data_IF_524872531010
#
_entry.id   IF_524872531010
#
_cell.length_a   1.000
_cell.length_b   1.000
_cell.length_c   1.000
_cell.angle_alpha   90.00
_cell.angle_beta   90.00
_cell.angle_gamma   90.00
#
_symmetry.space_group_name_H-M   'P 1'
#
loop_
_entity.id
_entity.type
_entity.pdbx_description
1 polymer ?
#
# COMPACT_ATOMS: atom_id res chain seq x y z
N UNK A 1 51.58 44.27 -53.68
CA UNK A 1 51.08 42.52 -53.75
C UNK A 1 51.39 41.93 -52.18
N UNK A 2 50.15 41.34 -51.71
CA UNK A 2 50.28 40.39 -50.59
C UNK A 2 49.42 41.53 -49.31
N UNK A 3 48.30 41.55 -49.31
CA UNK A 3 47.33 40.18 -49.17
C UNK A 3 47.40 40.15 -47.60
N UNK A 4 46.51 39.97 -46.79
CA UNK A 4 45.25 41.00 -46.40
C UNK A 4 45.09 40.47 -44.82
N UNK A 5 44.88 41.51 -44.30
CA UNK A 5 43.29 41.29 -43.11
C UNK A 5 43.82 40.16 -42.21
N UNK A 6 43.35 40.15 -41.34
CA UNK A 6 43.24 38.73 -39.90
C UNK A 6 42.92 40.30 -38.71
N UNK A 7 41.64 40.89 -38.76
CA UNK A 7 40.58 40.25 -38.09
C UNK A 7 40.56 40.00 -37.22
N UNK A 8 40.10 41.13 -35.89
CA UNK A 8 39.51 41.37 -35.24
C UNK A 8 39.00 40.74 -33.92
N UNK A 9 39.22 41.16 -32.44
CA UNK A 9 38.97 40.46 -31.29
C UNK A 9 37.93 40.22 -31.55
N UNK A 10 37.10 38.74 -32.17
CA UNK A 10 36.27 38.26 -32.00
C UNK A 10 36.35 37.77 -30.70
N UNK A 11 35.26 38.34 -29.43
CA UNK A 11 34.93 37.56 -28.15
C UNK A 11 34.31 36.58 -28.17
N UNK A 12 34.93 35.48 -27.99
CA UNK A 12 34.71 33.97 -27.50
C UNK A 12 34.90 34.11 -26.28
N UNK A 13 32.68 34.20 -26.02
CA UNK A 13 32.51 33.24 -25.00
C UNK A 13 32.72 32.25 -25.19
N UNK A 14 33.89 31.57 -24.44
CA UNK A 14 33.56 30.24 -24.20
C UNK A 14 32.19 30.24 -23.30
N UNK A 15 31.61 29.74 -23.68
CA UNK A 15 30.46 28.81 -23.31
C UNK A 15 31.28 27.64 -22.46
N UNK A 16 31.27 27.74 -20.93
CA UNK A 16 31.38 26.76 -20.12
C UNK A 16 30.16 26.58 -20.51
N UNK A 17 29.90 25.09 -21.07
CA UNK A 17 29.18 24.04 -20.94
C UNK A 17 29.33 23.81 -19.71
N UNK A 18 27.95 23.80 -18.80
CA UNK A 18 27.88 23.43 -18.24
C UNK A 18 27.40 22.01 -18.23
N UNK A 19 28.18 20.98 -18.31
CA UNK A 19 27.73 19.32 -18.24
C UNK A 19 27.07 19.54 -17.33
N UNK A 20 25.80 20.10 -17.36
CA UNK A 20 24.15 19.22 -16.69
C UNK A 20 24.82 17.87 -16.70
N UNK A 21 25.52 16.86 -15.97
CA UNK A 21 25.09 15.76 -15.49
C UNK A 21 23.55 15.64 -15.69
N UNK A 22 23.48 14.95 -16.41
CA UNK A 22 22.13 14.57 -15.73
C UNK A 22 21.96 13.49 -14.73
N UNK A 23 21.19 14.30 -14.12
CA UNK A 23 20.57 13.36 -12.98
C UNK A 23 20.39 12.01 -13.28
N UNK A 24 21.15 10.84 -13.13
CA UNK A 24 20.63 9.93 -12.66
C UNK A 24 20.99 8.45 -13.81
N UNK A 25 21.72 7.94 -14.67
CA UNK A 25 21.36 6.92 -14.93
C UNK A 25 21.26 5.41 -13.89
N UNK A 26 20.16 5.28 -14.36
CA UNK A 26 19.80 4.06 -13.27
C UNK A 26 20.67 3.19 -12.86
N UNK A 27 21.38 2.53 -12.03
CA UNK A 27 22.31 1.51 -11.68
C UNK A 27 21.39 0.19 -12.32
N UNK A 28 22.34 -0.56 -13.46
CA UNK A 28 21.96 -1.81 -13.90
C UNK A 28 22.36 -2.75 -12.96
N UNK A 29 21.73 -3.99 -12.49
CA UNK A 29 21.75 -5.18 -12.17
C UNK A 29 21.81 -6.45 -12.47
N UNK A 30 22.60 -7.52 -11.87
CA UNK A 30 22.95 -8.74 -12.87
C UNK A 30 22.86 -10.22 -11.47
N UNK A 31 21.63 -11.25 -11.53
CA UNK A 31 21.51 -11.98 -10.65
C UNK A 31 21.72 -13.28 -10.87
N UNK A 32 22.30 -13.89 -10.29
CA UNK A 32 22.38 -15.29 -10.76
C UNK A 32 21.83 -16.01 -9.39
N UNK A 33 20.90 -17.29 -9.37
CA UNK A 33 20.49 -17.14 -7.67
C UNK A 33 20.04 -18.62 -8.57
N UNK A 34 20.52 -19.83 -7.49
CA UNK A 34 19.81 -21.07 -7.63
C UNK A 34 19.67 -21.85 -6.40
N UNK A 35 18.17 -21.65 -6.23
CA UNK A 35 17.56 -22.02 -5.60
C UNK A 35 18.11 -21.23 -3.87
N UNK A 36 18.35 -20.04 -4.13
CA UNK A 36 18.99 -19.35 -3.29
C UNK A 36 17.64 -18.70 -2.47
N UNK A 37 17.78 -18.44 -0.80
CA UNK A 37 17.00 -17.84 0.20
C UNK A 37 16.72 -16.30 -0.22
N UNK A 38 15.28 -16.31 -0.97
CA UNK A 38 14.60 -14.44 -1.36
C UNK A 38 15.35 -13.25 0.05
N UNK A 39 15.17 -13.68 1.08
CA UNK A 39 16.08 -13.08 1.70
C UNK A 39 17.38 -12.55 1.11
N UNK A 40 18.37 -13.50 1.24
CA UNK A 40 19.84 -13.41 0.67
C UNK A 40 19.90 -12.77 -0.76
N UNK A 41 18.85 -12.94 -1.82
CA UNK A 41 18.83 -12.28 -3.14
C UNK A 41 18.33 -10.88 -2.77
N UNK A 42 17.71 -10.08 -1.64
CA UNK A 42 17.27 -8.96 -1.73
C UNK A 42 17.98 -8.42 -1.26
N UNK A 43 19.26 -8.88 -0.36
CA UNK A 43 20.23 -8.40 0.16
C UNK A 43 21.09 -8.10 -1.23
N UNK A 44 21.61 -9.17 -2.35
CA UNK A 44 22.30 -8.67 -3.39
C UNK A 44 21.78 -7.59 -4.13
N UNK A 45 20.41 -7.33 -4.20
CA UNK A 45 20.07 -6.19 -4.94
C UNK A 45 20.26 -5.49 -3.94
N UNK A 46 20.34 -5.11 -2.85
CA UNK A 46 20.75 -3.98 -1.98
C UNK A 46 21.69 -3.05 -2.35
N UNK A 47 22.52 -4.69 -2.09
CA UNK A 47 24.32 -4.37 -1.97
C UNK A 47 24.63 -3.84 -3.27
N UNK A 48 23.98 -4.12 -5.10
CA UNK A 48 24.51 -3.59 -6.22
C UNK A 48 23.48 -2.24 -6.32
N UNK A 49 22.19 -1.68 -5.80
CA UNK A 49 21.50 -0.94 -6.17
C UNK A 49 21.41 0.00 -5.27
N UNK A 50 21.61 -0.28 -4.08
CA UNK A 50 21.10 1.07 -2.99
C UNK A 50 19.81 0.57 -2.57
N UNK A 51 19.11 -0.17 -2.89
CA UNK A 51 17.72 -0.24 -2.44
C UNK A 51 17.40 -1.03 -1.24
N UNK A 52 16.64 -0.56 -0.42
CA UNK A 52 16.52 -1.18 1.16
C UNK A 52 15.22 -1.66 1.32
N UNK A 53 14.98 -2.99 1.66
CA UNK A 53 13.52 -3.71 1.61
C UNK A 53 13.16 -3.68 3.17
N UNK A 54 11.89 -3.01 3.37
CA UNK A 54 11.45 -3.29 4.72
C UNK A 54 9.75 -4.30 4.33
N UNK A 55 10.06 -5.11 5.00
CA UNK A 55 9.36 -6.58 4.95
C UNK A 55 8.98 -6.47 6.34
N UNK A 56 8.19 -8.02 6.39
CA UNK A 56 7.41 -8.84 7.72
C UNK A 56 8.21 -10.17 7.18
N UNK A 57 9.26 -11.40 8.46
CA UNK A 57 10.08 -11.75 8.20
C UNK A 57 9.55 -13.32 7.12
N UNK A 58 8.07 -13.37 7.91
CA UNK A 58 7.22 -14.76 7.48
C UNK A 58 6.69 -14.56 5.85
N UNK A 59 6.77 -12.86 5.35
CA UNK A 59 7.24 -12.77 3.77
C UNK A 59 8.19 -13.34 2.95
N UNK A 60 9.31 -13.43 3.52
CA UNK A 60 11.01 -14.24 3.15
C UNK A 60 11.27 -15.12 3.51
N UNK A 61 10.70 -15.25 4.55
CA UNK A 61 11.13 -17.19 4.90
C UNK A 61 10.97 -18.16 4.27
N UNK A 62 11.46 -19.33 4.09
CA UNK A 62 10.99 -20.79 3.64
C UNK A 62 10.87 -20.39 2.28
N UNK A 63 11.25 -18.99 1.70
CA UNK A 63 11.24 -19.16 0.35
C UNK A 63 12.93 -19.08 -0.38
N UNK A 64 12.68 -20.13 -1.53
CA UNK A 64 14.08 -19.78 -2.11
C UNK A 64 13.68 -19.83 -3.72
N UNK A 65 14.82 -18.40 -4.28
CA UNK A 65 14.40 -18.34 -5.58
C UNK A 65 15.54 -19.08 -6.74
N UNK A 66 14.73 -19.12 -7.66
CA UNK A 66 15.56 -19.65 -8.53
C UNK A 66 15.84 -18.41 -10.21
N UNK A 67 16.41 -17.96 -10.00
CA UNK A 67 16.88 -16.68 -10.93
C UNK A 67 18.13 -16.53 -11.93
N UNK A 68 17.82 -16.09 -13.07
CA UNK A 68 18.80 -15.86 -14.48
C UNK A 68 18.78 -13.96 -14.34
N UNK A 69 19.12 -13.12 -14.25
CA UNK A 69 19.04 -11.93 -14.87
C UNK A 69 20.33 -11.03 -15.20
N UNK A 70 20.76 -11.09 -16.66
CA UNK A 70 21.61 -10.31 -17.36
C UNK A 70 22.11 -9.03 -17.07
N UNK A 71 21.20 -8.46 -17.58
CA UNK A 71 21.29 -6.68 -16.88
C UNK A 71 19.58 -6.04 -17.12
N UNK A 72 19.01 -5.90 -15.65
CA UNK A 72 18.08 -5.03 -15.63
C UNK A 72 18.15 -3.91 -14.60
N UNK A 73 17.19 -3.19 -14.62
CA UNK A 73 16.99 -2.33 -13.95
C UNK A 73 16.48 -2.71 -12.59
N UNK A 74 16.91 -2.56 -10.91
CA UNK A 74 16.70 -3.26 -9.72
C UNK A 74 14.88 -3.37 -9.54
N UNK A 75 14.18 -2.62 -10.24
CA UNK A 75 12.89 -2.35 -9.87
C UNK A 75 12.17 -3.44 -10.92
N UNK A 76 12.48 -3.97 -12.50
CA UNK A 76 12.75 -4.75 -13.11
C UNK A 76 12.51 -6.32 -12.29
N UNK A 77 14.11 -6.45 -11.98
CA UNK A 77 14.29 -7.49 -11.18
C UNK A 77 13.78 -7.91 -10.01
N UNK A 78 13.38 -7.11 -9.44
CA UNK A 78 12.50 -6.86 -8.29
C UNK A 78 11.06 -7.38 -8.35
N UNK A 79 10.36 -6.91 -9.41
CA UNK A 79 9.20 -7.34 -10.01
C UNK A 79 9.32 -8.69 -10.16
N UNK A 80 9.78 -9.27 -10.97
CA UNK A 80 10.24 -10.50 -11.71
C UNK A 80 10.12 -11.43 -10.42
N UNK A 81 11.19 -11.27 -9.76
CA UNK A 81 11.71 -11.96 -8.40
C UNK A 81 10.40 -12.42 -7.38
N UNK A 82 9.56 -10.98 -7.35
CA UNK A 82 8.53 -11.28 -6.47
C UNK A 82 7.09 -11.52 -7.11
N UNK A 83 6.78 -11.57 -8.38
CA UNK A 83 5.51 -11.87 -8.56
C UNK A 83 5.90 -13.50 -9.03
N UNK A 84 6.64 -14.42 -9.26
CA UNK A 84 6.47 -15.81 -9.01
C UNK A 84 6.26 -16.29 -7.67
N UNK A 85 5.98 -15.43 -6.48
CA UNK A 85 5.74 -15.87 -5.04
C UNK A 85 4.74 -15.31 -4.21
N UNK A 86 3.65 -14.84 -4.95
CA UNK A 86 2.67 -13.65 -4.87
C UNK A 86 2.75 -12.91 -4.00
N UNK A 87 4.10 -12.34 -4.01
CA UNK A 87 4.63 -11.18 -3.65
C UNK A 87 4.76 -9.49 -4.26
N UNK A 88 4.57 -8.46 -3.48
CA UNK A 88 4.10 -7.36 -4.49
C UNK A 88 5.07 -6.29 -3.71
N UNK A 89 5.94 -4.87 -4.22
CA UNK A 89 6.20 -4.20 -3.38
C UNK A 89 5.46 -2.62 -3.91
N UNK A 90 5.51 -2.11 -2.84
CA UNK A 90 5.74 -0.23 -3.29
C UNK A 90 6.61 0.54 -3.22
N UNK A 91 6.64 0.99 -3.70
CA UNK A 91 7.94 2.06 -3.61
C UNK A 91 7.65 3.28 -2.51
N UNK A 92 8.31 3.37 -1.44
CA UNK A 92 7.72 4.54 -0.59
C UNK A 92 8.72 5.85 -0.52
N UNK A 93 9.76 5.64 -1.22
CA UNK A 93 10.65 7.00 -1.66
C UNK A 93 11.97 6.13 -2.49
N UNK A 94 12.52 6.87 -2.84
CA UNK A 94 14.07 6.39 -4.11
C UNK A 94 14.95 4.86 -3.52
N UNK A 95 14.92 4.53 -2.57
CA UNK A 95 15.48 3.95 -2.25
C UNK A 95 14.71 2.89 -1.17
N UNK A 96 13.63 2.84 -0.95
CA UNK A 96 12.52 1.98 -0.14
C UNK A 96 11.53 1.39 -0.87
N UNK A 97 11.38 0.06 -0.19
CA UNK A 97 10.70 -0.58 -1.24
C UNK A 97 9.88 -1.77 -0.08
N UNK A 98 8.74 -1.34 0.46
CA UNK A 98 8.08 -2.05 1.06
C UNK A 98 7.40 -3.53 0.36
N UNK A 99 7.32 -4.38 0.78
CA UNK A 99 6.54 -5.78 0.37
C UNK A 99 6.03 -6.71 1.00
N UNK A 100 4.88 -6.55 0.70
CA UNK A 100 3.51 -7.37 1.05
C UNK A 100 3.52 -7.96 0.04
N UNK A 101 2.17 -9.35 0.63
CA UNK A 101 1.68 -9.91 -0.08
C UNK A 101 0.59 -9.92 -0.87
N UNK A 102 0.59 -9.86 -2.42
CA UNK A 102 -0.33 -9.66 -3.27
C UNK A 102 -1.68 -10.62 -2.40
N UNK A 103 -2.02 -10.29 -2.23
CA UNK A 103 -3.99 -10.65 -2.22
C UNK A 103 -4.37 -11.17 -3.68
N UNK A 104 -3.95 -12.67 -4.09
CA UNK A 104 -4.88 -12.84 -4.94
C UNK A 104 -6.54 -11.89 -4.99
N UNK A 105 -6.59 -11.60 -5.76
CA UNK A 105 -7.89 -11.28 -6.24
C UNK A 105 -8.75 -12.22 -6.16
N UNK A 106 -9.37 -12.32 -4.81
CA UNK A 106 -10.68 -13.36 -5.47
C UNK A 106 -11.03 -13.08 -6.43
N UNK A 107 -11.38 -13.79 -6.96
CA UNK A 107 -12.66 -13.76 -8.14
C UNK A 107 -13.00 -15.10 -7.23
N UNK A 108 -13.29 -14.82 -5.90
CA UNK A 108 -14.78 -15.01 -5.37
C UNK A 108 -15.72 -14.24 -6.69
N UNK A 109 -16.39 -15.56 -7.33
CA UNK A 109 -17.61 -15.34 -7.94
C UNK A 109 -18.63 -14.98 -6.31
N UNK A 110 -18.34 -13.98 -5.49
CA UNK A 110 -19.28 -13.12 -4.74
C UNK A 110 -20.39 -12.44 -6.41
N UNK A 111 -20.87 -13.13 -6.67
CA UNK A 111 -22.36 -13.27 -6.78
C UNK A 111 -22.96 -12.19 -5.53
N UNK A 112 -23.55 -11.03 -5.48
CA UNK A 112 -24.10 -10.56 -4.92
C UNK A 112 -24.99 -11.32 -4.23
N UNK A 113 -24.76 -12.15 -3.13
CA UNK A 113 -25.44 -13.20 -2.40
C UNK A 113 -26.07 -12.14 -1.30
N UNK A 114 -27.43 -11.60 -1.88
CA UNK A 114 -28.41 -11.22 -0.55
C UNK A 114 -28.50 -12.33 -0.24
N UNK A 115 -27.90 -11.92 1.03
CA UNK A 115 -28.37 -12.66 2.22
C UNK A 115 -29.74 -12.06 2.91
N UNK A 116 -30.48 -13.00 2.15
CA UNK A 116 -31.50 -13.35 2.23
C UNK A 116 -32.24 -14.76 1.99
N UNK A 117 -31.68 -15.81 3.08
CA UNK A 117 -32.70 -16.85 3.69
C UNK A 117 -31.94 -18.04 3.97
N UNK A 118 -31.55 -17.87 5.13
CA UNK A 118 -31.94 -18.73 6.43
C UNK A 118 -33.51 -18.88 6.64
N UNK A 119 -34.26 -19.38 5.84
CA UNK A 119 -35.29 -18.83 6.91
C UNK A 119 -35.86 -20.55 7.03
N UNK A 120 -35.67 -20.98 8.06
CA UNK A 120 -36.69 -22.13 8.31
C UNK A 120 -37.39 -21.53 10.39
N UNK A 121 -38.81 -21.59 9.78
CA UNK A 121 -39.25 -21.32 10.66
C UNK A 121 -39.74 -19.98 11.16
N UNK A 122 -40.60 -19.24 10.96
CA UNK A 122 -41.76 -18.95 11.29
C UNK A 122 -41.59 -18.13 13.10
N UNK A 123 -41.59 -16.69 12.39
CA UNK A 123 -41.68 -15.66 13.62
C UNK A 123 -39.62 -15.06 13.64
N UNK A 124 -39.49 -14.95 12.39
CA UNK A 124 -38.91 -13.55 12.48
C UNK A 124 -38.85 -12.44 12.75
N UNK A 125 -38.78 -11.35 13.65
CA UNK A 125 -38.87 -9.96 13.91
C UNK A 125 -38.29 -9.21 12.92
N UNK A 126 -38.84 -7.83 13.30
CA UNK A 126 -37.65 -6.69 12.13
C UNK A 126 -36.11 -6.67 12.45
N UNK A 127 -34.82 -6.90 12.07
CA UNK A 127 -33.89 -6.54 12.47
C UNK A 127 -33.43 -5.30 12.14
N UNK A 128 -32.97 -4.64 13.48
CA UNK A 128 -32.64 -2.97 13.59
C UNK A 128 -30.89 -2.98 13.60
N UNK A 129 -30.38 -1.94 12.79
CA UNK A 129 -29.25 -1.96 12.78
C UNK A 129 -28.41 -1.52 13.77
N UNK A 130 -27.35 -1.35 14.05
CA UNK A 130 -26.09 -1.33 15.07
C UNK A 130 -26.32 0.34 14.97
N UNK A 131 -26.43 1.51 15.90
CA UNK A 131 -26.40 2.92 15.88
C UNK A 131 -25.01 3.00 16.46
N UNK A 132 -24.15 4.23 15.82
CA UNK A 132 -22.97 4.45 16.76
C UNK A 132 -23.37 5.27 17.98
N UNK A 133 -22.40 5.05 18.81
CA UNK A 133 -22.65 5.45 20.10
C UNK A 133 -21.68 6.49 20.72
N UNK A 134 -20.32 6.09 19.96
CA UNK A 134 -18.97 6.86 20.49
C UNK A 134 -19.18 8.19 19.91
N UNK A 135 -18.74 8.98 21.20
CA UNK A 135 -18.18 10.41 19.95
C UNK A 135 -16.86 10.82 20.17
N UNK A 136 -15.93 9.88 19.81
CA UNK A 136 -14.68 9.54 19.40
C UNK A 136 -14.83 10.30 18.02
N UNK A 137 -14.03 11.20 17.77
CA UNK A 137 -13.44 11.64 15.95
C UNK A 137 -12.58 10.97 15.73
N UNK A 138 -12.35 10.93 14.13
CA UNK A 138 -11.60 10.32 13.41
C UNK A 138 -10.33 11.18 13.87
N UNK A 139 -9.08 10.66 13.65
CA UNK A 139 -7.80 11.17 14.02
C UNK A 139 -7.11 11.40 12.26
N UNK A 140 -6.72 12.43 11.88
CA UNK A 140 -5.88 12.71 10.86
C UNK A 140 -4.38 12.84 11.74
N UNK A 141 -3.24 11.68 11.15
CA UNK A 141 -2.04 11.15 11.26
C UNK A 141 -1.37 12.50 11.08
N UNK A 142 -0.35 13.24 11.88
CA UNK A 142 0.22 14.56 11.53
C UNK A 142 1.58 13.99 10.59
N UNK A 143 1.89 13.34 10.45
CA UNK A 143 2.35 12.59 9.43
C UNK A 143 1.92 12.76 7.84
N UNK A 144 0.88 12.29 8.23
CA UNK A 144 0.16 11.97 6.67
C UNK A 144 -0.35 13.59 6.17
N UNK A 145 -0.65 14.47 7.48
CA UNK A 145 -1.24 15.88 6.79
C UNK A 145 0.15 16.89 6.79
N UNK A 146 1.42 16.17 8.02
CA UNK A 146 2.65 17.63 6.64
C UNK A 146 3.25 16.66 5.82
N UNK A 147 2.82 15.38 4.86
CA UNK A 147 2.82 15.14 3.60
C UNK A 147 1.68 15.16 2.66
N UNK A 148 0.70 15.79 2.98
CA UNK A 148 -0.49 16.34 2.15
C UNK A 148 -0.91 14.79 1.53
N UNK A 149 -1.11 13.77 2.67
CA UNK A 149 -1.55 12.04 2.17
C UNK A 149 -3.01 12.48 2.28
N UNK A 150 -3.39 12.13 1.35
CA UNK A 150 -5.11 12.55 1.31
C UNK A 150 -5.75 10.30 0.70
N UNK A 151 -6.87 10.33 1.10
CA UNK A 151 -7.39 9.17 -0.14
C UNK A 151 -8.63 8.87 1.00
N UNK A 152 -9.38 8.03 0.73
CA UNK A 152 -10.57 6.86 0.64
C UNK A 152 -10.48 5.48 1.80
N UNK A 153 -10.29 5.48 2.67
CA UNK A 153 -10.07 4.07 3.29
C UNK A 153 -11.63 3.43 3.08
N UNK A 154 -12.49 2.49 3.70
CA UNK A 154 -13.64 1.41 3.69
C UNK A 154 -13.20 0.30 4.41
N UNK A 155 -13.62 0.12 5.50
CA UNK A 155 -13.34 -1.17 6.88
C UNK A 155 -14.38 -1.50 6.88
N UNK A 156 -14.43 -2.98 6.60
CA UNK A 156 -15.56 -3.85 7.43
C UNK A 156 -15.14 -4.42 9.21
N UNK A 157 -16.26 -4.04 9.97
CA UNK A 157 -15.56 -4.82 11.24
C UNK A 157 -17.20 -5.51 11.55
N UNK A 158 -16.52 -6.45 12.71
CA UNK A 158 -17.60 -7.11 13.43
C UNK A 158 -18.15 -6.55 14.76
N UNK A 159 -19.50 -5.76 14.61
CA UNK A 159 -20.10 -5.47 16.05
C UNK A 159 -20.81 -6.69 17.07
N UNK A 160 -20.29 -6.41 18.50
CA UNK A 160 -20.56 -7.63 19.12
C UNK A 160 -22.42 -7.43 19.68
N UNK A 161 -22.85 -8.31 20.24
CA UNK A 161 -24.06 -8.18 20.98
C UNK A 161 -24.28 -7.05 22.33
N UNK A 162 -23.15 -6.62 22.53
CA UNK A 162 -22.81 -5.40 23.49
C UNK A 162 -22.15 -4.51 22.93
N UNK A 163 -22.61 -4.19 21.74
CA UNK A 163 -21.81 -3.07 21.44
C UNK A 163 -20.24 -3.12 20.66
N UNK A 164 -19.83 -3.84 21.14
CA UNK A 164 -18.21 -3.94 20.98
C UNK A 164 -17.56 -3.98 19.59
N UNK A 165 -16.71 -3.20 19.16
CA UNK A 165 -15.63 -3.62 17.67
C UNK A 165 -14.98 -4.68 17.98
N UNK A 166 -14.58 -6.19 17.68
CA UNK A 166 -14.03 -6.78 17.48
C UNK A 166 -12.79 -6.91 16.01
N UNK A 167 -13.14 -7.85 15.36
CA UNK A 167 -12.76 -7.82 13.97
C UNK A 167 -12.42 -7.07 13.06
N UNK A 168 -11.71 -6.56 12.42
CA UNK A 168 -11.51 -5.25 11.51
C UNK A 168 -10.72 -5.86 9.95
N UNK A 169 -11.33 -5.23 9.36
CA UNK A 169 -10.41 -6.11 7.85
C UNK A 169 -10.70 -4.25 6.88
N UNK A 170 -9.22 -4.02 6.25
CA UNK A 170 -9.71 -3.06 5.51
C UNK A 170 -10.25 -3.51 4.19
N UNK A 171 -11.38 -3.50 3.89
CA UNK A 171 -12.18 -3.69 2.37
C UNK A 171 -11.76 -3.05 1.06
N UNK A 172 -11.32 -1.63 1.38
CA UNK A 172 -10.51 -0.63 0.31
C UNK A 172 -9.55 0.07 0.97
N UNK A 173 -8.33 0.12 0.32
CA UNK A 173 -7.00 0.95 0.96
C UNK A 173 -7.38 2.22 0.31
N UNK A 174 -7.06 3.09 1.40
CA UNK A 174 -6.62 4.52 0.96
C UNK A 174 -5.53 5.30 -0.19
N UNK A 175 -4.64 3.55 0.00
CA UNK A 175 -3.14 3.79 -1.07
C UNK A 175 -2.12 3.94 -0.22
N UNK A 176 -2.54 4.75 1.66
CA UNK A 176 -1.22 4.53 2.45
C UNK A 176 -1.40 4.42 4.11
N UNK A 177 -0.53 3.25 4.39
CA UNK A 177 -0.71 2.11 5.08
C UNK A 177 -1.17 3.37 6.38
N UNK A 178 -0.38 4.57 6.38
CA UNK A 178 -0.53 5.84 7.72
C UNK A 178 -2.37 5.92 8.24
N UNK A 179 -2.98 6.21 6.99
CA UNK A 179 -4.37 6.44 6.67
C UNK A 179 -5.04 5.04 7.34
N UNK A 180 -4.83 4.21 6.87
CA UNK A 180 -5.47 2.69 6.49
C UNK A 180 -5.26 2.16 8.18
N UNK A 181 -3.95 2.28 8.80
CA UNK A 181 -3.85 1.94 10.41
C UNK A 181 -4.68 2.45 10.96
N UNK A 182 -4.51 4.40 10.67
CA UNK A 182 -5.46 5.06 11.80
C UNK A 182 -6.74 4.69 11.53
N UNK A 183 -7.27 4.38 10.57
CA UNK A 183 -8.72 4.36 10.59
C UNK A 183 -8.71 3.07 11.08
N UNK A 184 -8.01 2.01 10.63
CA UNK A 184 -8.25 0.66 11.88
C UNK A 184 -8.22 0.77 13.11
N UNK A 185 -7.23 1.72 13.72
CA UNK A 185 -7.41 1.99 15.54
C UNK A 185 -8.39 2.70 15.57
N UNK A 186 -8.76 4.12 15.11
CA UNK A 186 -10.07 4.66 15.44
C UNK A 186 -11.78 3.36 15.81
N UNK A 187 -11.57 2.61 14.34
CA UNK A 187 -12.73 1.87 14.19
C UNK A 187 -12.81 0.39 15.76
N UNK A 188 -11.49 0.36 15.97
CA UNK A 188 -11.79 -0.24 16.87
C UNK A 188 -11.91 0.28 18.41
N UNK A 189 -11.94 1.34 18.43
CA UNK A 189 -12.26 2.37 19.68
C UNK A 189 -13.69 2.05 19.57
N UNK A 190 -14.27 2.20 18.52
CA UNK A 190 -15.95 2.61 18.29
C UNK A 190 -16.78 2.14 19.39
N UNK A 191 -17.85 2.11 19.69
CA UNK A 191 -18.94 1.49 20.25
C UNK A 191 -20.70 1.82 19.24
N UNK A 192 -20.93 0.61 19.74
CA UNK A 192 -22.65 0.71 18.94
C UNK A 192 -23.75 0.43 19.44
N UNK A 193 -24.38 0.80 19.66
CA UNK A 193 -26.34 0.12 20.42
C UNK A 193 -25.89 -1.32 19.02
N UNK A 194 -26.15 -2.96 19.84
CA UNK A 194 -26.03 -4.01 19.00
C UNK A 194 -27.30 -4.15 18.46
N UNK A 195 -27.58 -4.62 16.76
CA UNK A 195 -28.39 -5.22 16.31
C UNK A 195 -29.23 -5.84 17.09
N UNK A 196 -30.83 -6.02 16.74
CA UNK A 196 -31.16 -6.29 17.67
C UNK A 196 -32.80 -6.88 16.82
N UNK A 197 -32.63 -8.34 16.54
CA UNK A 197 -33.55 -8.84 15.81
C UNK A 197 -35.14 -9.02 16.87
N UNK A 198 -36.22 -8.84 16.95
CA UNK A 198 -37.50 -8.50 17.79
C UNK A 198 -37.00 -8.13 19.03
N UNK A 199 -35.69 -7.36 19.90
CA UNK A 199 -35.33 -6.80 20.27
C UNK A 199 -34.37 -7.84 21.11
N UNK A 200 -33.98 -8.83 20.64
CA UNK A 200 -33.18 -9.79 21.01
C UNK A 200 -31.29 -8.95 20.22
N UNK A 201 -30.37 -9.00 21.24
CA UNK A 201 -29.11 -8.16 20.69
C UNK A 201 -28.11 -9.10 19.82
N UNK A 202 -27.74 -9.38 18.57
CA UNK A 202 -27.33 -9.85 17.46
C UNK A 202 -26.03 -9.28 17.09
N UNK A 203 -25.03 -10.09 17.15
CA UNK A 203 -23.25 -10.23 16.51
C UNK A 203 -23.83 -9.98 15.20
N UNK A 204 -23.33 -8.78 14.26
CA UNK A 204 -23.54 -8.15 13.07
C UNK A 204 -22.36 -7.83 12.41
N UNK A 205 -21.55 -7.82 10.91
CA UNK A 205 -20.84 -7.52 10.33
C UNK A 205 -21.09 -6.46 9.63
N UNK A 206 -20.87 -5.05 9.54
CA UNK A 206 -20.44 -3.69 9.22
C UNK A 206 -19.79 -3.36 8.49
N UNK A 207 -19.98 -2.16 7.49
CA UNK A 207 -18.88 -1.68 6.51
C UNK A 207 -18.75 -0.19 6.79
N UNK A 208 -17.48 0.64 7.20
CA UNK A 208 -18.18 1.52 7.27
C UNK A 208 -16.67 2.82 6.06
N UNK A 209 -17.16 3.86 5.68
CA UNK A 209 -15.89 4.37 4.74
C UNK A 209 -15.50 5.69 5.44
N UNK A 210 -14.27 5.92 5.41
CA UNK A 210 -13.50 7.41 5.83
C UNK A 210 -13.12 8.02 4.48
N UNK A 211 -13.01 9.22 4.58
CA UNK A 211 -12.51 10.54 3.75
C UNK A 211 -11.47 11.07 4.44
N UNK A 212 -10.23 11.34 4.41
CA UNK A 212 -9.22 12.18 4.61
C UNK A 212 -8.84 13.05 3.28
N UNK A 213 -9.86 13.86 3.62
CA UNK A 213 -9.04 15.07 2.57
C UNK A 213 -8.65 16.38 3.20
N UNK A 214 -7.26 16.64 2.53
CA UNK A 214 -6.93 17.98 3.26
C UNK A 214 -7.67 19.27 2.62
N UNK A 215 -7.55 20.55 3.53
CA UNK A 215 -8.12 21.56 3.28
C UNK A 215 -6.99 22.51 3.01
N UNK A 216 -6.59 23.33 2.09
CA UNK A 216 -5.77 24.29 1.75
C UNK A 216 -6.90 25.41 2.42
N UNK A 217 -5.85 26.00 3.64
CA UNK A 217 -6.88 27.04 4.15
C UNK A 217 -6.65 28.51 3.44
#
# INVERSE_FOLDING_TARGET
>A
MIIKWTILNIVILLFFQTFAQSPGTARRIILDCNKKPLRSVLEDIKAQSGINFIYRDALVDNINITCRIESSLPEKAVKKILKEHNLSYKIYDQNYFVLFRKKEATQNNYKAVILKKDIPDTNAGILSKPVLISSLSPVYPQEALKNRIEGKVAIKFYVTKDGNVTDTFIESTSGSDILDSATSEYVRKLKFTPAQTSGTPRNVWMTMSFEYLFQDK
#
